data_IF_774680436768
#
_entry.id   IF_774680436768
#
_cell.length_a   1.000
_cell.length_b   1.000
_cell.length_c   1.000
_cell.angle_alpha   90.00
_cell.angle_beta   90.00
_cell.angle_gamma   90.00
#
_symmetry.space_group_name_H-M   'P 1'
#
loop_
_entity.id
_entity.type
_entity.pdbx_description
1 polymer ?
#
# COMPACT_ATOMS: atom_id res chain seq x y z
N UNK A 1 -3.22 -10.51 9.25
CA UNK A 1 -2.19 -10.26 8.06
C UNK A 1 -1.34 -11.45 8.71
N UNK A 2 -0.78 -11.79 7.09
CA UNK A 2 0.35 -13.25 7.50
C UNK A 2 1.66 -12.37 6.96
N UNK A 3 2.56 -13.00 8.26
CA UNK A 3 4.27 -12.88 8.29
C UNK A 3 4.52 -14.16 7.63
N UNK A 4 5.42 -14.51 6.71
CA UNK A 4 5.87 -16.02 6.46
C UNK A 4 7.70 -15.40 6.93
N UNK A 5 7.94 -16.44 7.35
CA UNK A 5 9.74 -16.52 7.46
C UNK A 5 10.08 -16.87 6.38
N UNK A 6 11.31 -16.36 5.46
CA UNK A 6 11.59 -17.01 4.20
C UNK A 6 12.66 -18.02 4.80
N UNK A 7 12.69 -19.82 4.06
CA UNK A 7 13.24 -19.97 3.93
C UNK A 7 15.14 -19.60 3.16
N UNK A 8 16.05 -20.26 3.54
CA UNK A 8 17.54 -19.88 3.01
C UNK A 8 17.32 -19.94 1.79
N UNK A 9 16.43 -20.93 1.01
CA UNK A 9 16.10 -21.19 -0.51
C UNK A 9 15.18 -20.24 -1.18
N UNK A 10 14.25 -19.71 -0.19
CA UNK A 10 13.14 -19.18 -0.88
C UNK A 10 13.14 -17.79 -1.82
N UNK A 11 12.85 -17.18 -2.66
CA UNK A 11 12.99 -16.23 -3.02
C UNK A 11 12.06 -15.15 -3.77
N UNK A 12 11.12 -15.50 -2.72
CA UNK A 12 9.76 -14.67 -2.11
C UNK A 12 9.15 -15.20 -1.05
N UNK A 13 8.59 -14.17 0.05
CA UNK A 13 7.76 -14.17 0.44
C UNK A 13 7.01 -13.47 1.28
N UNK A 14 6.02 -14.05 2.25
CA UNK A 14 4.93 -12.81 2.45
C UNK A 14 5.31 -12.04 4.04
N UNK A 15 5.16 -10.54 3.65
CA UNK A 15 5.51 -9.74 5.02
C UNK A 15 4.37 -8.79 4.57
N UNK A 16 3.20 -9.09 6.14
CA UNK A 16 1.69 -7.80 6.11
C UNK A 16 1.05 -8.26 4.61
N UNK A 17 1.08 -9.40 4.00
CA UNK A 17 0.33 -9.62 2.79
C UNK A 17 0.84 -9.26 1.29
N UNK A 18 1.79 -8.49 1.63
CA UNK A 18 3.14 -8.03 0.05
C UNK A 18 3.95 -8.96 0.25
N UNK A 19 4.19 -9.63 -1.16
CA UNK A 19 4.96 -10.63 -1.71
C UNK A 19 6.53 -9.98 -1.51
N UNK A 20 7.41 -10.07 -1.07
CA UNK A 20 8.58 -9.43 -0.94
C UNK A 20 9.86 -10.32 -1.22
N UNK A 21 10.70 -10.41 -1.66
CA UNK A 21 11.75 -10.56 -2.28
C UNK A 21 13.09 -10.30 -1.80
N UNK A 22 14.49 -10.37 -1.49
CA UNK A 22 15.50 -10.04 -1.54
C UNK A 22 16.31 -9.27 -2.54
N UNK A 23 16.62 -7.87 -1.47
CA UNK A 23 17.10 -6.67 -2.59
C UNK A 23 17.41 -7.24 -3.40
N UNK A 24 17.44 -6.12 -4.42
CA UNK A 24 17.90 -7.13 -5.68
C UNK A 24 19.68 -6.43 -6.48
N UNK A 25 20.30 -5.77 -5.60
CA UNK A 25 21.57 -5.45 -5.26
C UNK A 25 22.27 -6.29 -4.24
N UNK A 26 22.07 -7.31 -3.88
CA UNK A 26 22.31 -8.35 -2.69
C UNK A 26 23.42 -9.39 -3.39
N UNK A 27 23.34 -9.30 -4.87
CA UNK A 27 24.49 -10.15 -5.52
C UNK A 27 25.80 -9.64 -5.18
N UNK A 28 26.17 -8.23 -5.28
CA UNK A 28 27.13 -7.43 -4.44
C UNK A 28 27.22 -6.16 -3.57
N UNK A 29 27.37 -6.58 -2.56
CA UNK A 29 27.61 -5.64 -1.60
C UNK A 29 26.53 -4.64 -1.40
N UNK A 30 25.78 -4.21 -0.85
CA UNK A 30 25.36 -3.52 0.46
C UNK A 30 24.54 -3.51 1.61
N UNK A 31 24.53 -3.93 2.72
CA UNK A 31 23.29 -3.70 4.02
C UNK A 31 22.45 -2.72 3.21
N UNK A 32 21.25 -2.58 3.59
CA UNK A 32 19.86 -1.64 3.62
C UNK A 32 20.83 -0.38 4.72
N UNK A 33 20.62 0.88 4.43
CA UNK A 33 20.60 1.45 5.66
C UNK A 33 19.85 1.07 6.91
N UNK A 34 20.78 1.65 8.03
CA UNK A 34 20.06 0.86 9.47
C UNK A 34 19.34 1.20 9.43
N UNK A 35 18.18 0.14 9.53
CA UNK A 35 16.78 0.78 9.93
C UNK A 35 15.67 0.63 9.45
N UNK A 36 15.99 0.05 7.28
CA UNK A 36 15.60 -0.74 6.74
C UNK A 36 15.34 -1.95 6.71
N UNK A 37 14.60 -2.92 6.01
CA UNK A 37 14.45 -4.64 5.90
C UNK A 37 15.38 -4.67 5.06
N UNK A 38 15.64 -5.52 4.65
CA UNK A 38 16.84 -6.37 3.67
C UNK A 38 16.39 -7.09 2.76
N UNK A 39 14.87 -6.74 2.40
CA UNK A 39 14.46 -7.37 1.57
C UNK A 39 13.15 -5.97 0.84
N UNK A 40 12.77 -6.28 -1.05
CA UNK A 40 11.77 -5.17 -2.03
C UNK A 40 10.21 -6.11 -2.00
N UNK A 41 9.50 -5.37 -2.07
CA UNK A 41 8.36 -6.03 -2.80
C UNK A 41 8.77 -6.53 -4.22
N UNK A 42 8.18 -8.03 -4.22
CA UNK A 42 8.75 -8.26 -5.59
C UNK A 42 8.04 -8.06 -6.79
N UNK A 43 8.20 -7.26 -7.43
CA UNK A 43 7.61 -6.94 -8.73
C UNK A 43 6.91 -7.63 -9.31
N UNK A 44 7.53 -8.96 -10.08
CA UNK A 44 6.75 -9.61 -10.95
C UNK A 44 5.66 -10.72 -10.46
N UNK A 45 5.06 -10.61 -9.55
CA UNK A 45 4.38 -11.29 -8.51
C UNK A 45 2.58 -11.13 -8.89
N UNK A 46 2.07 -10.38 -10.06
CA UNK A 46 0.98 -9.90 -10.32
C UNK A 46 0.41 -11.50 -10.41
N UNK A 47 0.42 -12.28 -11.32
CA UNK A 47 0.79 -13.77 -11.24
C UNK A 47 0.19 -14.69 -10.32
N UNK A 48 0.75 -14.40 -9.20
CA UNK A 48 0.30 -15.12 -7.61
C UNK A 48 -1.33 -14.26 -7.00
N UNK A 49 -0.94 -12.71 -7.15
CA UNK A 49 -1.68 -11.74 -6.59
C UNK A 49 -3.15 -12.02 -7.78
N UNK A 50 -3.38 -12.00 -9.17
CA UNK A 50 -4.17 -12.57 -9.81
C UNK A 50 -4.84 -13.97 -9.07
N UNK A 51 -4.19 -14.66 -8.70
CA UNK A 51 -4.60 -16.70 -8.27
C UNK A 51 -5.57 -15.82 -6.68
N UNK A 52 -5.09 -15.10 -6.27
CA UNK A 52 -5.62 -14.54 -4.73
C UNK A 52 -6.90 -13.74 -4.96
N UNK A 53 -6.89 -13.13 -6.12
CA UNK A 53 -8.00 -12.34 -6.31
C UNK A 53 -9.34 -13.27 -6.57
N UNK A 54 -10.19 -13.05 -5.78
CA UNK A 54 -11.62 -13.74 -5.52
C UNK A 54 -12.73 -12.80 -6.03
N UNK A 55 -13.41 -12.87 -7.37
CA UNK A 55 -14.38 -12.13 -7.90
C UNK A 55 -15.57 -12.18 -6.52
N UNK A 56 -15.87 -13.64 -6.37
CA UNK A 56 -16.91 -14.04 -5.27
C UNK A 56 -16.87 -13.49 -4.19
N UNK A 57 -15.64 -13.33 -3.65
CA UNK A 57 -15.07 -12.45 -2.13
C UNK A 57 -15.35 -11.43 -2.50
N UNK A 58 -15.05 -10.23 -3.19
CA UNK A 58 -15.23 -9.01 -3.70
C UNK A 58 -16.59 -8.61 -3.48
N UNK A 59 -17.51 -9.45 -4.09
CA UNK A 59 -18.91 -9.27 -4.13
C UNK A 59 -19.35 -9.11 -2.67
N UNK A 60 -19.24 -10.68 -2.10
CA UNK A 60 -19.72 -10.64 -0.83
C UNK A 60 -19.18 -9.57 0.26
N UNK A 61 -17.84 -8.84 0.31
CA UNK A 61 -17.81 -7.49 0.46
C UNK A 61 -18.41 -6.34 0.13
N UNK A 62 -18.60 -6.65 -0.92
CA UNK A 62 -19.93 -5.46 -1.65
C UNK A 62 -20.90 -5.31 -0.84
N UNK A 63 -21.84 -6.40 -0.76
CA UNK A 63 -22.94 -7.10 -0.13
C UNK A 63 -22.96 -6.41 1.62
N UNK A 64 -21.55 -7.01 2.09
CA UNK A 64 -21.76 -6.51 3.36
C UNK A 64 -21.15 -5.28 4.08
N UNK A 65 -20.53 -4.50 3.31
CA UNK A 65 -20.17 -3.52 3.30
C UNK A 65 -20.49 -1.98 2.45
N UNK A 66 -21.45 -1.98 2.42
CA UNK A 66 -21.95 -0.44 1.57
C UNK A 66 -21.01 0.48 1.64
N UNK A 67 -20.22 0.92 0.24
CA UNK A 67 -19.82 2.42 0.26
C UNK A 67 -18.05 1.70 0.80
N UNK A 68 -17.37 0.92 0.68
CA UNK A 68 -15.99 0.52 1.82
C UNK A 68 -15.32 1.32 1.22
N UNK A 69 -15.30 2.05 -0.02
CA UNK A 69 -14.33 3.45 -0.44
C UNK A 69 -14.46 4.95 0.62
N UNK A 70 -15.58 4.86 1.08
CA UNK A 70 -15.56 5.92 2.34
C UNK A 70 -15.37 5.65 3.38
N UNK A 71 -15.30 4.24 3.81
CA UNK A 71 -14.78 3.98 4.91
C UNK A 71 -12.94 3.87 4.99
N UNK A 72 -12.82 3.31 3.94
CA UNK A 72 -11.18 3.64 3.30
C UNK A 72 -10.90 5.06 3.35
N UNK A 73 -11.57 6.18 3.12
CA UNK A 73 -11.64 7.56 2.71
C UNK A 73 -11.42 7.78 4.38
N UNK A 74 -12.97 8.20 4.90
CA UNK A 74 -12.49 7.91 6.69
C UNK A 74 -11.25 7.86 7.37
N UNK A 75 -10.79 6.53 7.02
CA UNK A 75 -9.88 6.15 7.97
C UNK A 75 -8.59 6.26 7.55
N UNK A 76 -8.60 7.09 6.23
CA UNK A 76 -7.27 7.60 5.80
C UNK A 76 -6.30 8.50 7.15
N UNK A 77 -4.88 8.15 6.79
CA UNK A 77 -4.15 8.84 7.40
C UNK A 77 -4.06 10.27 7.12
N UNK A 78 -4.77 11.30 8.16
CA UNK A 78 -4.69 13.02 7.77
C UNK A 78 -3.72 13.92 7.91
N UNK A 79 -2.41 12.69 8.97
CA UNK A 79 -1.59 13.50 9.38
C UNK A 79 -0.24 13.84 8.50
N UNK A 80 0.60 14.92 8.36
CA UNK A 80 1.47 15.01 7.62
C UNK A 80 2.71 14.42 8.86
N UNK A 81 3.61 13.77 8.19
CA UNK A 81 5.04 13.08 9.13
C UNK A 81 5.98 13.84 8.79
N UNK A 82 6.53 14.41 8.24
CA UNK A 82 7.65 15.49 7.96
C UNK A 82 7.49 16.89 7.92
N UNK A 83 6.31 17.81 7.96
CA UNK A 83 6.25 18.89 8.12
C UNK A 83 4.71 19.10 9.41
N UNK A 84 4.61 20.43 10.10
CA UNK A 84 3.80 20.79 10.56
C UNK A 84 2.65 21.77 9.47
N UNK A 85 1.16 21.46 9.13
CA UNK A 85 0.53 21.83 8.93
C UNK A 85 1.08 23.79 8.37
N UNK A 86 0.86 24.43 9.87
CA UNK A 86 1.36 25.99 10.38
C UNK A 86 2.60 26.39 9.38
N UNK A 87 3.36 25.54 9.56
CA UNK A 87 4.95 26.08 8.60
C UNK A 87 4.61 25.95 7.37
N UNK A 88 3.73 25.51 6.37
CA UNK A 88 3.78 25.39 4.87
C UNK A 88 2.65 26.80 4.59
N UNK A 89 3.46 26.77 3.35
CA UNK A 89 3.12 28.48 2.73
C UNK A 89 1.26 28.13 2.67
N UNK A 90 0.46 29.11 2.21
CA UNK A 90 -0.89 28.96 1.99
C UNK A 90 -0.99 28.74 0.83
N UNK A 91 -0.46 28.47 -0.40
CA UNK A 91 -0.34 27.89 -1.80
C UNK A 91 -0.42 26.47 -1.45
N UNK A 92 0.57 25.71 -0.61
CA UNK A 92 0.74 24.30 -0.09
C UNK A 92 -0.38 24.25 0.17
N UNK A 93 -0.90 24.82 1.15
CA UNK A 93 -1.76 24.31 2.25
C UNK A 93 -3.28 24.19 1.33
N UNK A 94 -3.22 25.24 0.11
CA UNK A 94 -4.47 25.11 -0.95
C UNK A 94 -4.30 23.36 -1.60
N UNK A 95 -3.07 23.24 -1.92
CA UNK A 95 -2.92 22.57 -2.82
C UNK A 95 -3.02 20.82 -2.03
N UNK A 96 -2.66 21.11 -0.88
CA UNK A 96 -3.01 19.55 0.44
C UNK A 96 -4.91 19.86 0.30
N UNK A 97 -5.49 20.74 0.17
CA UNK A 97 -7.03 20.65 0.40
C UNK A 97 -7.86 20.43 -0.60
N UNK A 98 -7.34 20.65 -1.96
CA UNK A 98 -7.89 20.07 -3.24
C UNK A 98 -7.53 18.66 -3.15
N UNK A 99 -6.03 18.06 -3.09
CA UNK A 99 -5.87 16.81 -3.59
C UNK A 99 -6.87 15.94 -2.56
N UNK A 100 -7.01 16.35 -1.11
CA UNK A 100 -7.83 15.82 -0.40
C UNK A 100 -9.36 15.75 -0.95
N UNK A 101 -9.55 16.54 -1.78
CA UNK A 101 -10.81 17.30 -1.96
C UNK A 101 -11.18 15.95 -3.44
N UNK A 102 -10.00 15.63 -4.45
CA UNK A 102 -10.14 14.94 -5.20
C UNK A 102 -10.15 13.44 -4.61
N UNK A 103 -9.32 12.99 -3.69
CA UNK A 103 -9.63 11.61 -3.13
C UNK A 103 -10.83 11.33 -2.57
N UNK A 104 -11.52 12.54 -1.90
CA UNK A 104 -12.65 12.37 -1.46
C UNK A 104 -13.66 11.81 -2.47
N UNK A 105 -13.79 12.78 -3.79
CA UNK A 105 -14.76 12.89 -4.84
C UNK A 105 -14.47 11.59 -5.59
N UNK A 106 -13.47 10.77 -5.67
CA UNK A 106 -12.48 9.89 -6.47
C UNK A 106 -12.52 8.61 -5.90
N UNK A 107 -13.11 8.49 -4.48
CA UNK A 107 -13.09 7.50 -3.62
C UNK A 107 -13.04 6.08 -3.76
N UNK A 108 -14.03 5.96 -4.75
CA UNK A 108 -14.50 4.46 -5.09
C UNK A 108 -13.68 3.99 -6.80
N UNK A 109 -13.13 5.31 -7.04
CA UNK A 109 -11.93 4.76 -8.39
C UNK A 109 -11.04 4.14 -8.23
N UNK A 110 -10.82 5.17 -6.90
CA UNK A 110 -9.26 4.96 -6.51
C UNK A 110 -9.29 3.49 -5.73
N UNK A 111 -10.26 3.31 -4.85
CA UNK A 111 -10.29 1.90 -4.19
C UNK A 111 -10.91 0.82 -5.19
N UNK A 112 -11.13 0.90 -6.67
CA UNK A 112 -11.89 -0.45 -7.63
C UNK A 112 -10.23 -0.14 -8.16
N UNK A 113 -9.07 1.04 -8.34
CA UNK A 113 -8.10 0.54 -9.00
C UNK A 113 -7.10 -0.27 -8.41
N UNK A 114 -7.13 -0.32 -7.20
CA UNK A 114 -6.32 -0.76 -6.04
C UNK A 114 -6.41 -1.99 -5.58
N UNK A 115 -7.52 -2.95 -6.47
CA UNK A 115 -8.27 -4.14 -5.82
C UNK A 115 -8.34 -4.98 -7.12
#
# INVERSE_FOLDING_TARGET
>A
MTIEVPDTHCSSWMYYGICVQPTSDTKTSIRQAPGFPDFEPHKHNIARLKKRWSSKKYQTLLDEVPAPWETMYLNRRTELYFHRREDLSPMVQADIEELASLMNKYAQALWEHTH
#
